data_IF_536224625974
#
_entry.id   IF_536224625974
#
_cell.length_a   1.000
_cell.length_b   1.000
_cell.length_c   1.000
_cell.angle_alpha   90.00
_cell.angle_beta   90.00
_cell.angle_gamma   90.00
#
_symmetry.space_group_name_H-M   'P 1'
#
loop_
_entity.id
_entity.type
_entity.pdbx_description
1 polymer ?
#
# COMPACT_ATOMS: atom_id res chain seq x y z
N UNK A 1 -53.35 -9.12 44.79
CA UNK A 1 -53.77 -9.79 43.10
C UNK A 1 -52.68 -10.12 42.13
N UNK A 2 -52.40 -11.52 41.64
CA UNK A 2 -51.38 -11.73 41.15
C UNK A 2 -51.61 -11.57 39.37
N UNK A 3 -50.68 -11.01 38.57
CA UNK A 3 -50.68 -11.85 37.46
C UNK A 3 -49.02 -10.93 36.59
N UNK A 4 -48.08 -11.99 36.86
CA UNK A 4 -48.02 -12.91 35.82
C UNK A 4 -48.09 -12.95 34.51
N UNK A 5 -46.68 -12.43 33.84
CA UNK A 5 -46.17 -13.08 32.52
C UNK A 5 -46.49 -12.71 31.18
N UNK A 6 -46.11 -12.41 30.48
CA UNK A 6 -45.72 -13.46 29.47
C UNK A 6 -44.05 -12.54 28.41
N UNK A 7 -42.76 -12.92 28.77
CA UNK A 7 -42.03 -12.92 27.88
C UNK A 7 -42.32 -13.19 26.50
N UNK A 8 -41.76 -12.34 25.33
CA UNK A 8 -42.25 -12.75 23.82
C UNK A 8 -40.85 -12.47 23.66
N UNK A 9 -40.37 -14.03 23.55
CA UNK A 9 -39.20 -14.54 22.95
C UNK A 9 -39.45 -14.04 21.61
N UNK A 10 -38.69 -13.33 20.81
CA UNK A 10 -38.19 -13.10 18.97
C UNK A 10 -36.78 -13.88 18.71
N UNK A 11 -37.59 -14.71 18.13
CA UNK A 11 -36.29 -15.72 17.72
C UNK A 11 -35.84 -15.03 16.56
N UNK A 12 -34.09 -15.40 16.34
CA UNK A 12 -33.25 -14.86 14.91
C UNK A 12 -34.21 -15.29 13.41
N UNK A 13 -34.59 -14.19 12.65
CA UNK A 13 -34.04 -14.00 11.58
C UNK A 13 -32.73 -13.88 10.81
N UNK A 14 -32.13 -15.32 10.32
CA UNK A 14 -31.14 -15.32 9.74
C UNK A 14 -31.65 -15.16 8.08
N UNK A 15 -31.35 -13.61 7.83
CA UNK A 15 -31.26 -13.70 6.16
C UNK A 15 -29.72 -13.25 6.16
N UNK A 16 -29.56 -14.74 5.08
CA UNK A 16 -28.39 -14.52 4.54
C UNK A 16 -28.53 -14.11 2.97
N UNK A 17 -27.81 -13.20 2.56
CA UNK A 17 -27.65 -12.54 1.19
C UNK A 17 -26.17 -11.70 1.03
N UNK A 18 -25.25 -11.51 0.73
CA UNK A 18 -24.47 -12.13 -1.18
C UNK A 18 -23.39 -12.50 -0.37
N UNK A 19 -22.34 -12.92 -0.50
CA UNK A 19 -20.84 -12.71 -0.78
C UNK A 19 -20.12 -11.68 -1.55
N UNK A 20 -20.25 -10.60 -1.04
CA UNK A 20 -19.55 -9.59 -2.64
C UNK A 20 -18.13 -10.01 -2.43
N UNK A 21 -18.01 -11.24 -3.03
CA UNK A 21 -16.53 -10.94 -3.78
C UNK A 21 -15.72 -10.28 -4.21
N UNK A 22 -15.49 -9.59 -3.68
CA UNK A 22 -14.53 -8.42 -4.20
C UNK A 22 -13.20 -8.69 -4.78
N UNK A 23 -13.68 -8.62 -6.33
CA UNK A 23 -12.89 -9.01 -7.77
C UNK A 23 -11.31 -8.30 -7.51
N UNK A 24 -10.61 -8.93 -6.85
CA UNK A 24 -9.22 -8.57 -6.88
C UNK A 24 -8.25 -9.23 -8.70
N UNK A 25 -9.29 -9.65 -8.99
CA UNK A 25 -9.17 -10.01 -10.44
C UNK A 25 -8.90 -9.14 -11.34
N UNK A 26 -9.77 -8.40 -11.52
CA UNK A 26 -10.18 -7.44 -12.60
C UNK A 26 -9.07 -6.18 -12.40
N UNK A 27 -8.01 -5.89 -11.79
CA UNK A 27 -6.76 -4.85 -11.77
C UNK A 27 -5.89 -5.83 -12.11
N UNK A 28 -5.02 -7.23 -12.26
CA UNK A 28 -4.42 -7.96 -12.85
C UNK A 28 -5.00 -8.33 -14.19
N UNK A 29 -6.27 -8.20 -14.70
CA UNK A 29 -6.53 -8.83 -16.26
C UNK A 29 -6.34 -7.67 -16.77
N UNK A 30 -6.74 -6.56 -16.48
CA UNK A 30 -6.33 -4.95 -16.70
C UNK A 30 -5.51 -4.38 -17.21
N UNK A 31 -4.28 -5.08 -16.50
CA UNK A 31 -2.71 -5.04 -16.53
C UNK A 31 -1.67 -5.69 -17.16
N UNK A 32 -2.23 -6.66 -17.64
CA UNK A 32 -1.51 -7.07 -18.80
C UNK A 32 -2.15 -6.87 -20.34
N UNK A 33 -3.35 -6.50 -20.45
CA UNK A 33 -4.14 -5.92 -22.22
C UNK A 33 -3.55 -4.34 -21.84
N UNK A 34 -3.58 -4.06 -20.72
CA UNK A 34 -2.72 -2.71 -21.02
C UNK A 34 -0.95 -2.66 -21.63
N UNK A 35 -0.31 -3.64 -20.98
CA UNK A 35 0.79 -3.93 -21.51
C UNK A 35 1.30 -4.34 -22.82
N UNK A 36 -0.02 -4.86 -23.76
CA UNK A 36 0.63 -5.84 -24.36
C UNK A 36 -0.02 -4.89 -25.71
N UNK A 37 -0.90 -3.31 -25.45
CA UNK A 37 -1.25 -2.71 -26.41
C UNK A 37 -0.22 -1.60 -26.17
N UNK A 38 -0.12 -1.37 -24.94
CA UNK A 38 1.66 -0.13 -25.36
C UNK A 38 2.37 -0.61 -25.72
N UNK A 39 3.35 -2.21 -25.79
CA UNK A 39 3.99 -2.61 -26.30
C UNK A 39 3.81 -2.04 -28.07
N UNK A 40 2.67 -1.95 -28.69
CA UNK A 40 2.38 -2.13 -29.89
C UNK A 40 2.51 -0.62 -30.08
N UNK A 41 2.62 0.53 -29.26
CA UNK A 41 2.42 2.04 -29.45
C UNK A 41 3.36 2.67 -29.77
N UNK A 42 4.42 1.86 -29.32
CA UNK A 42 5.98 2.45 -28.95
C UNK A 42 6.89 1.85 -30.17
N UNK A 43 6.28 2.90 -31.14
CA UNK A 43 6.95 3.23 -32.42
C UNK A 43 6.97 4.55 -33.13
N UNK A 44 7.11 5.32 -32.34
CA UNK A 44 7.34 6.65 -31.73
C UNK A 44 7.91 7.14 -31.04
N UNK A 45 9.57 7.37 -31.04
CA UNK A 45 10.22 7.97 -30.11
C UNK A 45 10.01 9.44 -29.74
N UNK A 46 9.62 10.04 -28.99
CA UNK A 46 9.36 11.29 -28.63
C UNK A 46 10.73 11.59 -27.92
N UNK A 47 11.51 12.20 -28.86
CA UNK A 47 12.60 12.92 -28.28
C UNK A 47 12.42 13.91 -26.87
N UNK A 48 13.02 13.54 -25.49
CA UNK A 48 13.32 14.61 -24.74
C UNK A 48 13.58 15.49 -24.59
N UNK A 49 13.06 16.71 -24.78
CA UNK A 49 13.42 17.77 -24.05
C UNK A 49 14.04 18.50 -22.80
N UNK A 50 14.87 17.93 -22.31
CA UNK A 50 15.51 17.97 -20.87
C UNK A 50 17.00 18.17 -21.61
N UNK A 51 17.55 19.39 -21.27
CA UNK A 51 18.89 19.89 -21.37
C UNK A 51 19.72 19.20 -20.39
N UNK A 52 19.28 17.90 -19.76
CA UNK A 52 20.16 16.93 -19.26
C UNK A 52 20.93 15.83 -20.47
N UNK A 53 22.36 15.98 -20.41
CA UNK A 53 22.80 15.26 -21.16
C UNK A 53 23.41 13.79 -20.40
N UNK A 54 22.57 13.79 -19.28
CA UNK A 54 22.60 12.11 -18.33
C UNK A 54 21.74 11.08 -19.31
N UNK A 55 22.15 10.03 -19.39
CA UNK A 55 21.04 9.26 -19.69
C UNK A 55 21.20 7.98 -19.07
N UNK A 56 20.17 7.06 -19.12
CA UNK A 56 19.96 5.56 -17.87
C UNK A 56 20.61 5.91 -16.66
N UNK A 57 21.45 5.15 -16.10
CA UNK A 57 21.10 5.04 -14.24
C UNK A 57 21.63 6.80 -13.87
N UNK A 58 22.55 7.49 -14.60
CA UNK A 58 22.82 8.95 -13.91
C UNK A 58 21.67 10.03 -14.16
N UNK A 59 21.04 9.83 -15.05
CA UNK A 59 19.91 10.58 -15.32
C UNK A 59 18.64 10.13 -13.80
N UNK A 60 18.30 9.05 -13.95
CA UNK A 60 17.80 8.60 -12.62
C UNK A 60 18.28 9.05 -11.10
N UNK A 61 19.39 8.82 -11.17
CA UNK A 61 20.28 9.45 -10.00
C UNK A 61 20.04 10.68 -9.87
N UNK A 62 20.35 11.75 -10.97
CA UNK A 62 19.86 12.92 -11.09
C UNK A 62 18.47 13.35 -10.75
N UNK A 63 17.79 12.70 -11.29
CA UNK A 63 16.19 12.83 -11.08
C UNK A 63 15.70 12.59 -9.45
N UNK A 64 16.48 11.39 -8.68
CA UNK A 64 16.50 10.81 -7.48
C UNK A 64 16.62 12.14 -6.45
N UNK A 65 18.05 12.33 -7.14
CA UNK A 65 19.19 13.03 -5.54
C UNK A 65 19.10 14.80 -5.65
N UNK A 66 18.83 15.32 -7.31
CA UNK A 66 18.90 16.30 -7.74
C UNK A 66 17.78 17.54 -7.49
N UNK A 67 16.64 17.10 -7.01
CA UNK A 67 15.84 18.04 -6.53
C UNK A 67 15.08 17.73 -5.29
N UNK A 68 15.58 18.57 -4.05
CA UNK A 68 14.67 18.11 -2.51
C UNK A 68 13.21 18.18 -2.98
N UNK A 69 12.36 18.63 -3.96
CA UNK A 69 11.28 19.11 -4.58
C UNK A 69 10.39 17.19 -5.22
N UNK A 70 11.42 17.07 -5.76
CA UNK A 70 10.80 16.11 -7.14
C UNK A 70 10.27 14.85 -6.15
N UNK A 71 10.91 14.50 -4.99
CA UNK A 71 10.30 13.31 -3.69
C UNK A 71 9.11 13.98 -2.89
N UNK A 72 8.98 14.94 -2.58
CA UNK A 72 7.83 15.47 -2.37
C UNK A 72 6.87 15.49 -2.67
N UNK A 73 5.03 14.96 -2.15
CA UNK A 73 3.97 15.16 -2.96
C UNK A 73 3.27 16.39 -3.99
N UNK A 74 4.58 16.82 -5.22
CA UNK A 74 4.10 17.03 -6.43
C UNK A 74 2.50 16.57 -7.05
N UNK A 75 1.65 17.96 -6.98
CA UNK A 75 0.48 17.59 -8.15
C UNK A 75 0.67 17.61 -9.43
N UNK A 76 0.39 17.38 -10.48
CA UNK A 76 0.03 16.45 -11.55
C UNK A 76 0.56 18.04 -12.21
N UNK A 77 -0.39 19.30 -11.74
CA UNK A 77 0.44 20.57 -12.26
C UNK A 77 1.65 20.86 -11.74
N UNK A 78 2.33 20.65 -10.70
CA UNK A 78 3.24 20.94 -10.81
C UNK A 78 4.49 20.53 -11.62
N UNK A 79 4.45 18.91 -12.02
CA UNK A 79 4.75 17.99 -12.29
C UNK A 79 4.83 18.62 -14.02
N UNK A 80 3.55 18.63 -14.25
CA UNK A 80 3.50 19.40 -15.63
C UNK A 80 4.14 20.42 -16.22
N UNK A 81 4.59 20.96 -14.76
CA UNK A 81 5.54 23.00 -15.21
C UNK A 81 6.55 22.29 -15.17
N UNK A 82 7.33 21.39 -14.44
CA UNK A 82 8.46 20.75 -13.87
C UNK A 82 9.07 20.51 -15.59
N UNK A 83 8.18 19.74 -16.08
CA UNK A 83 8.39 18.83 -17.00
C UNK A 83 8.12 19.20 -18.50
N UNK A 84 7.54 20.56 -18.40
CA UNK A 84 6.90 21.40 -19.21
C UNK A 84 6.32 20.37 -20.76
N UNK A 85 5.47 19.60 -19.89
CA UNK A 85 4.71 18.28 -20.93
C UNK A 85 2.82 19.14 -20.21
N UNK A 86 2.25 18.47 -21.17
CA UNK A 86 0.71 18.76 -20.82
C UNK A 86 0.01 17.90 -19.58
N UNK A 87 -0.78 18.20 -18.65
CA UNK A 87 -1.19 17.51 -17.55
C UNK A 87 -1.81 15.82 -17.60
N UNK A 88 -2.22 15.95 -19.26
CA UNK A 88 -2.70 14.79 -19.67
C UNK A 88 -1.16 13.67 -19.84
N UNK A 89 -0.39 14.27 -20.36
CA UNK A 89 0.98 13.62 -20.76
C UNK A 89 2.21 13.41 -19.46
N UNK A 90 2.17 14.29 -18.34
CA UNK A 90 2.24 13.58 -16.92
C UNK A 90 1.46 12.65 -16.49
N UNK A 91 0.28 12.96 -16.61
CA UNK A 91 -0.82 12.03 -15.88
C UNK A 91 -0.84 10.34 -16.43
N UNK A 92 -0.36 10.71 -17.44
CA UNK A 92 -0.63 9.19 -18.70
C UNK A 92 1.03 8.19 -17.90
N UNK A 93 2.45 9.13 -18.01
CA UNK A 93 3.48 8.88 -17.70
C UNK A 93 3.94 8.44 -16.11
N UNK A 94 3.46 9.31 -15.35
CA UNK A 94 3.22 9.06 -13.71
C UNK A 94 2.26 7.65 -13.85
N UNK A 95 1.22 7.35 -14.44
CA UNK A 95 0.06 6.18 -14.16
C UNK A 95 0.75 4.71 -14.58
N UNK A 96 1.90 5.04 -16.27
CA UNK A 96 2.88 3.91 -15.84
C UNK A 96 3.73 3.73 -15.34
N UNK A 97 4.62 4.66 -14.74
CA UNK A 97 6.05 4.69 -14.03
C UNK A 97 5.26 3.88 -12.38
N UNK A 98 3.78 4.17 -12.11
CA UNK A 98 3.35 3.46 -11.11
C UNK A 98 3.11 2.29 -11.08
N UNK A 99 2.50 2.36 -12.00
CA UNK A 99 2.27 0.05 -12.45
C UNK A 99 3.27 -0.49 -13.07
N UNK A 100 4.90 0.06 -13.47
CA UNK A 100 6.07 -0.57 -13.08
C UNK A 100 6.56 -0.72 -11.91
N UNK A 101 6.49 0.35 -10.99
CA UNK A 101 7.00 0.16 -9.85
C UNK A 101 5.77 -1.00 -8.89
N UNK A 102 4.15 -1.06 -8.56
CA UNK A 102 3.73 -2.36 -8.12
C UNK A 102 3.76 -3.57 -8.87
N UNK A 103 4.36 -3.17 -10.18
CA UNK A 103 4.83 -4.83 -10.58
C UNK A 103 6.20 -5.39 -10.26
N UNK A 104 6.84 -4.60 -9.47
CA UNK A 104 7.80 -5.10 -9.05
C UNK A 104 7.63 -5.66 -6.66
N UNK A 105 6.31 -4.99 -6.60
CA UNK A 105 5.95 -5.11 -5.20
C UNK A 105 6.18 -6.83 -4.76
N UNK A 106 6.04 -7.99 -5.56
CA UNK A 106 5.87 -8.87 -5.14
C UNK A 106 7.57 -9.53 -5.03
N UNK A 107 8.36 -8.47 -5.72
CA UNK A 107 9.98 -8.98 -5.36
C UNK A 107 10.88 -8.19 -4.29
N UNK A 108 10.02 -7.11 -3.80
CA UNK A 108 10.66 -6.19 -3.14
C UNK A 108 9.91 -6.46 -1.44
N UNK A 109 8.69 -6.80 -1.67
CA UNK A 109 7.61 -6.92 -0.48
C UNK A 109 7.50 -8.33 -0.07
N UNK A 110 8.52 -8.75 0.63
CA UNK A 110 8.80 -10.23 0.71
C UNK A 110 8.89 -10.88 2.06
N UNK A 111 8.47 -11.69 3.10
CA UNK A 111 8.90 -11.76 4.30
C UNK A 111 9.97 -12.31 4.36
N UNK A 112 10.85 -11.27 5.40
CA UNK A 112 11.94 -12.45 5.97
C UNK A 112 12.57 -14.31 5.96
N UNK A 113 13.65 -14.24 6.11
CA UNK A 113 14.21 -15.39 6.20
C UNK A 113 14.05 -16.01 7.70
N UNK A 114 13.05 -16.38 8.41
CA UNK A 114 12.93 -16.85 9.39
C UNK A 114 14.06 -17.71 10.80
N UNK A 115 14.87 -18.47 9.84
CA UNK A 115 15.89 -19.42 10.31
C UNK A 115 16.82 -18.82 10.60
N UNK A 116 17.23 -17.61 10.69
CA UNK A 116 18.44 -16.79 10.83
C UNK A 116 18.07 -15.36 11.73
N UNK A 117 18.75 -15.37 12.90
CA UNK A 117 18.34 -14.12 14.27
C UNK A 117 18.79 -13.38 13.83
N UNK A 118 18.07 -12.11 13.46
CA UNK A 118 18.34 -10.99 12.79
C UNK A 118 20.10 -9.83 13.62
N UNK A 119 20.76 -10.04 12.45
CA UNK A 119 22.09 -9.16 13.27
C UNK A 119 22.05 -8.19 14.55
N UNK A 120 21.55 -7.27 14.33
CA UNK A 120 21.46 -6.38 15.50
C UNK A 120 21.25 -6.90 16.64
N UNK A 121 19.77 -8.09 16.32
CA UNK A 121 19.52 -8.46 17.81
C UNK A 121 20.87 -9.62 18.37
N UNK A 122 21.20 -10.22 17.47
CA UNK A 122 22.64 -10.54 18.37
C UNK A 122 23.89 -9.94 18.60
N UNK A 123 24.08 -8.60 17.98
CA UNK A 123 25.01 -7.93 18.36
C UNK A 123 24.88 -6.98 19.34
N UNK A 124 23.76 -6.54 19.94
CA UNK A 124 23.24 -5.60 20.59
C UNK A 124 22.02 -6.59 21.71
N UNK A 125 22.77 -7.88 21.99
CA UNK A 125 21.76 -8.99 22.43
C UNK A 125 21.37 -8.16 23.87
N UNK A 126 22.62 -7.73 24.58
CA UNK A 126 22.10 -6.96 26.16
C UNK A 126 21.54 -5.70 26.01
N UNK A 127 20.64 -5.06 24.90
CA UNK A 127 19.27 -4.33 25.09
C UNK A 127 18.04 -4.80 24.52
N UNK A 128 18.50 -5.92 23.24
CA UNK A 128 17.16 -6.41 22.96
C UNK A 128 16.81 -7.38 24.02
N UNK A 129 17.66 -8.44 24.19
CA UNK A 129 17.09 -9.92 24.82
C UNK A 129 17.04 -9.06 26.37
N UNK A 130 16.03 -10.29 26.87
CA UNK A 130 15.17 -11.17 26.20
C UNK A 130 13.36 -11.02 25.20
N UNK A 131 13.13 -9.73 25.19
CA UNK A 131 12.15 -9.19 24.88
C UNK A 131 12.14 -9.72 23.56
N UNK A 132 13.20 -9.24 22.29
CA UNK A 132 12.71 -9.50 21.23
C UNK A 132 13.71 -10.75 20.75
N UNK A 133 13.69 -12.18 21.45
CA UNK A 133 14.01 -13.40 21.28
C UNK A 133 13.32 -13.79 20.23
N UNK A 134 13.62 -13.85 18.76
CA UNK A 134 12.37 -14.73 17.46
C UNK A 134 11.81 -13.03 16.91
N UNK A 135 12.02 -12.04 17.35
CA UNK A 135 11.26 -11.01 16.94
C UNK A 135 11.73 -10.94 15.25
N UNK A 136 10.83 -10.51 14.29
CA UNK A 136 11.10 -10.32 13.13
C UNK A 136 11.12 -9.15 12.17
N UNK A 137 10.41 -8.16 13.53
CA UNK A 137 10.26 -6.88 12.55
C UNK A 137 9.03 -6.14 13.71
N UNK A 138 8.88 -4.93 12.82
CA UNK A 138 7.51 -3.91 13.66
C UNK A 138 6.19 -4.11 12.68
N UNK A 139 5.06 -4.44 13.35
CA UNK A 139 3.58 -4.01 12.49
C UNK A 139 3.27 -2.75 12.61
N UNK A 140 2.91 -1.82 12.48
CA UNK A 140 2.27 -0.55 12.56
C UNK A 140 1.12 -0.33 11.91
N UNK A 141 0.24 0.40 12.30
CA UNK A 141 -0.94 1.41 11.02
C UNK A 141 -0.59 2.68 10.75
N UNK A 142 -0.44 3.23 9.30
CA UNK A 142 0.29 4.25 9.06
C UNK A 142 -1.28 4.91 7.95
N UNK A 143 -1.07 6.13 8.01
CA UNK A 143 -2.50 7.10 7.22
C UNK A 143 -1.60 7.68 6.24
N UNK A 144 -2.12 7.52 4.92
CA UNK A 144 -1.90 7.92 3.45
C UNK A 144 -2.77 9.08 3.53
N UNK A 145 -2.67 10.49 3.39
CA UNK A 145 -3.32 11.52 2.85
C UNK A 145 -4.07 10.27 1.38
N UNK A 146 -5.69 10.95 1.23
CA UNK A 146 -6.54 10.66 0.00
C UNK A 146 -7.61 11.00 -0.31
N UNK A 147 -7.98 10.96 -1.89
CA UNK A 147 -8.79 11.43 -1.83
C UNK A 147 -10.17 10.21 -2.34
N UNK A 148 -11.01 10.02 -1.16
CA UNK A 148 -11.92 8.99 -1.05
C UNK A 148 -13.09 9.31 -2.72
N UNK A 149 -13.68 8.01 -2.86
CA UNK A 149 -14.95 8.24 -3.54
C UNK A 149 -15.94 9.06 -2.88
N UNK A 150 -16.90 9.57 -3.25
CA UNK A 150 -17.72 10.45 -2.99
C UNK A 150 -18.86 9.87 -2.04
N UNK A 151 -18.77 8.31 -3.04
CA UNK A 151 -20.03 7.39 -1.54
C UNK A 151 -19.21 7.17 -0.58
N UNK A 152 -19.61 7.00 0.65
CA UNK A 152 -19.33 7.08 2.07
C UNK A 152 -17.48 8.00 2.40
N UNK A 153 -17.75 9.34 1.99
CA UNK A 153 -16.38 9.96 2.02
C UNK A 153 -16.20 10.03 3.67
N UNK A 154 -16.81 9.97 4.39
CA UNK A 154 -16.70 10.09 6.09
C UNK A 154 -15.77 9.14 6.44
N UNK A 155 -16.26 7.40 5.82
CA UNK A 155 -15.39 6.87 6.76
C UNK A 155 -13.95 6.73 6.61
N UNK A 156 -13.44 7.50 5.21
CA UNK A 156 -11.96 7.93 5.32
C UNK A 156 -11.55 8.78 6.29
N UNK A 157 -12.04 9.88 6.65
CA UNK A 157 -11.84 10.51 7.56
C UNK A 157 -11.31 9.59 9.02
N UNK A 158 -9.84 10.09 9.48
CA UNK A 158 -9.14 9.66 10.42
C UNK A 158 -9.50 10.18 11.80
N UNK A 159 -8.71 9.93 12.47
CA UNK A 159 -8.94 10.77 14.18
C UNK A 159 -8.32 11.94 14.41
N UNK A 160 -7.39 12.13 13.14
CA UNK A 160 -6.98 13.78 13.19
C UNK A 160 -8.11 14.54 11.92
N UNK A 161 -8.78 14.10 11.38
CA UNK A 161 -9.71 14.43 11.13
C UNK A 161 -9.56 14.62 9.36
N UNK A 162 -8.64 14.27 8.63
CA UNK A 162 -8.57 14.38 7.33
C UNK A 162 -8.50 12.97 6.57
N UNK A 163 -9.05 13.35 5.66
CA UNK A 163 -9.01 12.24 4.58
C UNK A 163 -8.07 11.57 4.41
N UNK A 164 -7.60 10.02 4.77
CA UNK A 164 -6.84 9.16 4.43
C UNK A 164 -6.92 7.74 4.14
N UNK A 165 -6.30 6.75 4.12
CA UNK A 165 -6.11 5.22 3.75
C UNK A 165 -5.57 5.05 4.35
N UNK A 166 -6.11 4.05 5.18
CA UNK A 166 -4.68 2.92 6.60
C UNK A 166 -4.30 2.39 5.68
N UNK A 167 -2.86 1.97 5.83
CA UNK A 167 -2.44 0.70 5.85
C UNK A 167 -1.76 0.34 7.40
N UNK A 168 -2.03 -0.63 7.08
CA UNK A 168 -1.07 -1.76 7.86
C UNK A 168 0.24 -2.87 7.18
N UNK A 169 1.51 -2.23 7.86
CA UNK A 169 2.77 -2.35 6.99
C UNK A 169 3.71 -4.10 8.83
N UNK A 170 4.22 -4.45 7.70
CA UNK A 170 5.07 -4.93 8.55
C UNK A 170 6.93 -4.51 7.75
N UNK A 171 7.81 -4.07 9.08
CA UNK A 171 9.31 -3.59 9.08
C UNK A 171 9.87 -4.32 9.36
N UNK A 172 11.01 -4.91 8.89
CA UNK A 172 12.37 -5.41 9.53
C UNK A 172 13.00 -4.59 9.86
N UNK A 173 14.00 -5.01 10.61
CA UNK A 173 15.02 -4.24 11.09
C UNK A 173 16.07 -3.67 10.19
N UNK A 174 16.05 -4.05 8.86
CA UNK A 174 16.80 -3.46 8.35
C UNK A 174 16.13 -2.53 7.33
N UNK A 175 14.75 -1.66 7.81
CA UNK A 175 14.00 -0.47 8.06
C UNK A 175 13.26 -1.13 6.30
N UNK A 176 13.14 -2.46 5.96
CA UNK A 176 11.97 -2.94 4.76
C UNK A 176 11.08 -3.09 5.14
N UNK A 177 9.91 -2.86 3.93
CA UNK A 177 8.58 -3.62 4.40
C UNK A 177 8.67 -4.81 3.79
N UNK A 178 8.47 -5.70 4.90
CA UNK A 178 8.34 -7.09 4.53
C UNK A 178 6.74 -7.79 4.23
N UNK A 179 5.53 -6.92 4.41
CA UNK A 179 3.99 -7.21 4.14
C UNK A 179 2.97 -5.60 4.57
N UNK A 180 2.60 -5.84 3.93
CA UNK A 180 1.48 -4.27 3.50
C UNK A 180 0.00 -4.89 3.47
N UNK A 181 -0.62 -4.62 4.13
CA UNK A 181 -1.92 -4.51 3.79
C UNK A 181 -3.10 -2.72 3.80
N UNK A 182 -3.30 -2.86 2.30
CA UNK A 182 -3.67 -1.56 1.93
C UNK A 182 -5.45 -1.74 1.53
N UNK A 183 -5.65 -0.33 1.10
CA UNK A 183 -7.43 -0.55 1.05
C UNK A 183 -8.19 -0.14 2.21
N UNK A 184 -7.66 0.31 3.01
CA UNK A 184 -8.95 0.65 3.81
C UNK A 184 -8.93 2.20 4.38
N UNK A 185 -10.20 2.23 4.79
CA UNK A 185 -10.59 3.38 5.31
C UNK A 185 -9.68 4.31 6.52
N UNK A 186 -9.49 5.20 6.72
CA UNK A 186 -9.31 6.28 7.60
C UNK A 186 -9.80 5.52 8.93
N UNK A 187 -11.01 5.30 9.40
CA UNK A 187 -11.55 5.46 10.71
C UNK A 187 -11.39 3.84 11.14
N UNK A 188 -11.07 3.11 9.91
CA UNK A 188 -10.24 1.83 10.17
C UNK A 188 -9.44 1.57 11.67
N UNK A 189 -9.52 1.13 12.64
CA UNK A 189 -8.65 0.14 13.27
C UNK A 189 -7.93 -0.42 13.23
N UNK A 190 -6.56 -0.15 13.18
CA UNK A 190 -5.63 -1.30 13.16
C UNK A 190 -5.91 -2.69 13.55
N UNK A 191 -6.56 -3.37 15.16
CA UNK A 191 -7.15 -3.95 15.14
C UNK A 191 -7.66 -5.02 14.26
N UNK A 192 -8.74 -4.22 13.62
CA UNK A 192 -9.95 -4.78 12.61
C UNK A 192 -8.48 -5.27 11.56
N UNK A 193 -7.92 -4.29 10.95
CA UNK A 193 -6.76 -4.69 9.97
C UNK A 193 -5.73 -5.81 10.15
N UNK A 194 -5.23 -5.96 11.45
CA UNK A 194 -4.74 -7.04 11.50
C UNK A 194 -5.27 -8.02 11.93
N UNK A 195 -6.61 -8.41 12.04
CA UNK A 195 -7.47 -9.34 11.99
C UNK A 195 -7.88 -10.16 11.00
N UNK A 196 -7.70 -8.56 9.58
CA UNK A 196 -7.80 -9.35 8.62
C UNK A 196 -6.90 -9.71 7.57
N UNK A 197 -5.27 -8.74 7.72
CA UNK A 197 -3.85 -9.45 7.72
C UNK A 197 -3.75 -10.98 8.10
N UNK A 198 -3.89 -11.36 9.28
CA UNK A 198 -4.34 -12.83 9.50
C UNK A 198 -4.49 -13.82 8.95
N UNK A 199 -6.04 -13.24 8.38
CA UNK A 199 -7.05 -13.86 7.50
C UNK A 199 -6.34 -14.37 6.47
N UNK A 200 -5.53 -13.34 6.02
CA UNK A 200 -4.98 -13.73 5.15
C UNK A 200 -3.85 -15.07 4.41
N UNK A 201 -3.98 -15.27 3.18
CA UNK A 201 -2.79 -16.57 2.81
C UNK A 201 -1.14 -16.31 2.87
N UNK A 202 -0.86 -14.95 3.26
CA UNK A 202 0.21 -14.31 3.00
C UNK A 202 0.66 -13.31 4.07
N UNK A 203 -0.06 -13.75 5.22
CA UNK A 203 0.77 -12.64 6.63
C UNK A 203 1.85 -13.52 6.90
N UNK A 204 3.21 -12.90 7.06
CA UNK A 204 4.15 -13.18 7.98
C UNK A 204 3.95 -13.47 9.39
N UNK A 205 3.74 -14.61 9.40
CA UNK A 205 3.50 -15.72 10.77
C UNK A 205 4.88 -16.31 10.82
N UNK A 206 5.64 -16.26 12.01
CA UNK A 206 6.79 -16.58 12.22
C UNK A 206 6.95 -18.00 13.00
N UNK A 207 7.14 -19.03 12.65
CA UNK A 207 7.24 -20.75 12.85
C UNK A 207 6.86 -20.76 14.51
N UNK A 208 6.31 -21.60 15.45
CA UNK A 208 6.35 -21.26 17.48
C UNK A 208 7.57 -21.55 17.45
#
# INVERSE_FOLDING_TARGET
MNDRGSAHHREADNHGSENGQRNVPAMAAMSVFAYRTWRRSMRRDPVPMHNSSLTGQMLVHEILNGHPRIIQGATIQQASYLFQHSKETTSRWFYAVLLAICSLKDEFIRPPDYTSVQPLIQEHGYKYRPWFDGCIGAIDGTHIPCVPPSENADAWINRKGFHSQNILAVCSFDMKFTYMLTGYEGSCHDARMLGEAIAFKGFPIPPP
#
